data_IF_765909897734
#
_entry.id   IF_765909897734
#
_cell.length_a   1.000
_cell.length_b   1.000
_cell.length_c   1.000
_cell.angle_alpha   90.00
_cell.angle_beta   90.00
_cell.angle_gamma   90.00
#
_symmetry.space_group_name_H-M   'P 1'
#
loop_
_entity.id
_entity.type
_entity.pdbx_description
1 polymer ?
#
# COMPACT_ATOMS: atom_id res chain seq x y z
N UNK A 1 -35.45 -0.35 -3.93
CA UNK A 1 -34.08 -0.63 -3.45
C UNK A 1 -33.38 -1.40 -4.60
N UNK A 2 -32.23 -1.11 -5.40
CA UNK A 2 -31.58 -1.87 -6.40
C UNK A 2 -30.72 -2.48 -5.51
N UNK A 3 -30.35 -3.86 -6.06
CA UNK A 3 -29.19 -4.84 -5.80
C UNK A 3 -27.94 -3.41 -6.04
N UNK A 4 -27.12 -3.05 -5.09
CA UNK A 4 -25.74 -2.99 -5.32
C UNK A 4 -24.73 -4.02 -4.87
N UNK A 5 -25.13 -5.67 -5.92
CA UNK A 5 -24.48 -6.23 -5.22
C UNK A 5 -24.00 -7.29 -6.91
N UNK A 6 -22.70 -7.48 -7.04
CA UNK A 6 -22.21 -7.97 -7.25
C UNK A 6 -21.00 -7.67 -7.89
N UNK A 7 -20.75 -6.79 -7.77
CA UNK A 7 -19.57 -6.29 -9.14
C UNK A 7 -18.39 -6.77 -7.73
N UNK A 8 -17.46 -7.82 -8.29
CA UNK A 8 -16.07 -8.40 -7.84
C UNK A 8 -15.69 -7.07 -7.16
N UNK A 9 -15.41 -7.29 -6.12
CA UNK A 9 -13.93 -6.64 -5.50
C UNK A 9 -12.55 -6.73 -5.49
N UNK A 10 -12.26 -5.98 -6.07
CA UNK A 10 -10.69 -5.90 -6.65
C UNK A 10 -9.85 -5.97 -5.35
N UNK A 11 -9.95 -4.71 -4.36
CA UNK A 11 -9.85 -4.57 -2.99
C UNK A 11 -10.75 -4.33 -1.86
N UNK A 12 -10.30 -5.24 -0.77
CA UNK A 12 -11.45 -5.60 0.21
C UNK A 12 -10.38 -4.76 2.02
N UNK A 13 -11.03 -3.86 2.36
CA UNK A 13 -10.57 -3.61 3.62
C UNK A 13 -11.23 -4.03 4.34
N UNK A 14 -10.80 -4.34 5.57
CA UNK A 14 -12.21 -4.87 7.03
C UNK A 14 -11.04 -4.57 8.10
N UNK A 15 -11.77 -3.76 9.06
CA UNK A 15 -11.20 -3.19 10.15
C UNK A 15 -10.03 -3.19 10.49
N UNK A 16 -9.46 -2.24 9.50
CA UNK A 16 -7.91 -1.75 8.84
C UNK A 16 -7.24 -0.84 10.40
N UNK A 17 -6.80 -1.43 10.85
CA UNK A 17 -5.75 -0.59 12.20
C UNK A 17 -4.35 -0.63 11.85
N UNK A 18 -3.89 1.19 11.93
CA UNK A 18 -2.57 1.28 11.85
C UNK A 18 -1.96 2.21 12.81
N UNK A 19 -1.41 1.47 14.12
CA UNK A 19 -1.01 2.16 15.15
C UNK A 19 0.28 2.05 14.99
N UNK A 20 0.94 3.60 15.27
CA UNK A 20 2.19 3.53 15.62
C UNK A 20 2.92 3.51 17.04
N UNK A 21 3.85 2.48 17.81
CA UNK A 21 4.31 2.78 19.04
C UNK A 21 5.39 4.16 19.48
N UNK A 22 5.19 4.90 19.84
CA UNK A 22 6.21 6.00 20.63
C UNK A 22 6.86 5.60 21.71
N UNK A 23 7.76 5.44 21.06
CA UNK A 23 9.53 5.03 22.49
C UNK A 23 9.38 6.03 22.95
N UNK A 24 9.71 6.14 24.27
CA UNK A 24 9.98 7.17 25.45
C UNK A 24 11.54 6.71 26.33
N UNK A 25 11.76 7.55 27.29
CA UNK A 25 13.02 6.92 27.86
C UNK A 25 14.53 6.65 27.55
N UNK A 26 15.60 6.67 28.55
CA UNK A 26 16.96 5.85 27.69
C UNK A 26 16.54 4.13 27.35
N UNK A 27 15.90 3.60 28.05
CA UNK A 27 15.27 2.41 27.70
C UNK A 27 14.59 1.87 26.38
N UNK A 28 13.91 2.74 25.41
CA UNK A 28 13.48 2.93 24.27
C UNK A 28 11.99 2.54 24.59
N UNK A 29 10.96 1.92 25.68
CA UNK A 29 9.90 1.18 26.01
C UNK A 29 8.76 1.95 25.11
N UNK A 30 7.64 1.53 25.23
CA UNK A 30 6.43 1.68 24.99
C UNK A 30 6.02 2.49 25.62
N UNK A 31 5.71 4.32 25.42
CA UNK A 31 5.15 5.05 26.82
C UNK A 31 4.01 5.66 25.93
N UNK A 32 3.26 5.77 24.45
CA UNK A 32 2.06 5.73 24.16
C UNK A 32 1.83 5.06 22.12
N UNK A 33 0.69 5.26 22.47
CA UNK A 33 0.15 4.48 20.61
C UNK A 33 0.06 6.10 20.01
N UNK A 34 0.36 6.07 19.12
CA UNK A 34 -0.19 7.13 18.13
C UNK A 34 -1.38 6.24 16.94
N UNK A 35 -2.40 6.25 17.19
CA UNK A 35 -3.94 5.60 16.02
C UNK A 35 -3.83 5.96 14.97
N UNK A 36 -3.10 6.23 14.02
CA UNK A 36 -3.26 7.02 12.52
C UNK A 36 -4.16 6.32 11.69
N UNK A 37 -4.75 4.71 11.70
CA UNK A 37 -6.17 4.41 11.17
C UNK A 37 -6.48 3.60 12.44
N UNK A 38 -7.92 3.81 12.67
CA UNK A 38 -8.36 2.83 14.34
C UNK A 38 -9.82 2.43 13.72
N UNK A 39 -9.51 1.31 12.56
CA UNK A 39 -11.00 0.24 11.78
C UNK A 39 -11.45 0.56 11.19
N UNK A 40 -10.92 1.12 10.19
CA UNK A 40 -11.81 1.48 8.56
C UNK A 40 -11.73 0.44 7.99
N UNK A 41 -12.90 0.19 6.98
CA UNK A 41 -14.02 -0.54 6.11
C UNK A 41 -14.02 -0.16 5.03
N UNK A 42 -13.57 -0.84 3.52
CA UNK A 42 -14.16 -0.44 2.40
C UNK A 42 -13.84 -1.47 1.59
N UNK A 43 -14.34 -1.00 0.54
CA UNK A 43 -14.24 -1.61 -0.73
C UNK A 43 -14.22 -0.75 -2.04
N UNK A 44 -13.18 -1.62 -2.48
CA UNK A 44 -12.65 -0.68 -4.11
C UNK A 44 -13.15 -1.88 -5.73
N UNK A 45 -14.36 -1.94 -6.13
CA UNK A 45 -14.97 -2.63 -7.10
C UNK A 45 -13.96 -2.79 -8.57
N UNK A 46 -13.91 -3.77 -8.97
CA UNK A 46 -12.66 -3.55 -10.46
C UNK A 46 -13.37 -2.71 -11.54
N UNK A 47 -12.23 -1.99 -12.02
CA UNK A 47 -12.50 -0.90 -12.92
C UNK A 47 -13.21 0.66 -12.29
N UNK A 48 -13.24 0.17 -10.87
CA UNK A 48 -13.81 1.45 -10.05
C UNK A 48 -12.97 2.63 -9.77
N UNK A 49 -12.83 3.73 -9.23
CA UNK A 49 -12.77 4.89 -8.25
C UNK A 49 -12.57 4.85 -7.57
N UNK A 50 -12.26 5.07 -6.65
CA UNK A 50 -12.55 5.02 -4.98
C UNK A 50 -12.24 6.28 -4.28
N UNK A 51 -12.44 7.22 -4.01
CA UNK A 51 -12.10 8.55 -3.25
C UNK A 51 -11.76 8.36 -1.54
N UNK A 52 -11.05 8.09 -0.94
CA UNK A 52 -10.76 8.64 0.28
C UNK A 52 -10.20 9.87 0.58
N UNK A 53 -11.59 10.36 1.72
CA UNK A 53 -11.26 12.26 1.97
C UNK A 53 -11.48 12.30 2.84
N UNK A 54 -11.27 13.43 3.73
CA UNK A 54 -10.79 13.94 5.37
C UNK A 54 -10.17 15.10 5.23
N UNK A 55 -9.68 15.60 6.82
CA UNK A 55 -9.11 16.11 7.27
C UNK A 55 -7.80 16.45 6.94
N UNK A 56 -6.74 17.13 6.91
CA UNK A 56 -5.48 16.81 7.44
C UNK A 56 -5.24 15.91 8.36
N UNK A 57 -4.17 14.71 8.71
CA UNK A 57 -4.40 14.11 9.53
C UNK A 57 -4.85 13.05 9.79
N UNK A 58 -5.93 12.92 9.44
CA UNK A 58 -7.25 11.66 9.08
C UNK A 58 -6.80 10.47 8.90
N UNK A 59 -5.53 9.91 8.43
CA UNK A 59 -5.21 8.75 8.27
C UNK A 59 -5.18 8.19 6.68
N UNK A 60 -5.90 9.46 5.52
CA UNK A 60 -5.55 8.92 4.80
C UNK A 60 -4.41 8.34 3.80
N UNK A 61 -3.07 9.09 3.88
CA UNK A 61 -2.00 8.64 3.28
C UNK A 61 -1.40 7.29 3.96
N UNK A 62 -1.76 6.82 5.29
CA UNK A 62 -1.18 6.11 6.10
C UNK A 62 -2.35 4.85 5.27
N UNK A 63 -3.23 4.91 5.23
CA UNK A 63 -4.60 4.05 4.41
C UNK A 63 -3.52 3.10 3.54
N UNK A 64 -3.26 4.30 2.45
CA UNK A 64 -2.90 4.09 0.99
C UNK A 64 -1.39 3.50 1.42
N UNK A 65 -0.51 3.46 2.48
CA UNK A 65 0.88 3.25 2.80
C UNK A 65 0.57 1.54 2.99
N UNK A 66 -0.66 1.36 4.17
CA UNK A 66 -0.75 0.54 4.90
C UNK A 66 -0.92 -0.72 3.48
N UNK A 67 -2.22 -0.13 2.93
CA UNK A 67 -2.43 -1.29 1.22
C UNK A 67 -1.41 -1.71 0.74
N UNK A 68 -0.57 -0.73 0.42
CA UNK A 68 0.81 -0.84 -0.13
C UNK A 68 2.00 -1.49 0.75
N UNK A 69 1.65 -2.22 1.68
CA UNK A 69 2.55 -2.52 2.73
C UNK A 69 3.90 -1.71 2.86
N UNK A 70 3.71 -0.68 2.74
CA UNK A 70 4.88 0.77 3.39
C UNK A 70 4.67 0.92 4.96
N UNK A 71 3.75 0.56 5.59
CA UNK A 71 4.07 0.48 7.03
C UNK A 71 2.98 -0.74 7.13
N UNK A 72 3.36 -1.22 8.30
CA UNK A 72 2.64 -2.86 8.64
C UNK A 72 1.17 -1.92 9.39
N UNK A 73 0.50 -3.11 8.94
CA UNK A 73 -0.69 -3.13 9.68
C UNK A 73 -0.25 -3.70 11.08
N UNK A 74 -1.44 -3.42 12.25
CA UNK A 74 -1.51 -3.44 13.34
C UNK A 74 -2.71 -4.55 13.44
N UNK A 75 -3.59 -4.53 12.82
CA UNK A 75 -5.22 -5.01 12.66
C UNK A 75 -5.62 -5.27 11.76
N UNK A 76 -6.88 -5.92 11.47
CA UNK A 76 -7.42 -6.06 10.41
C UNK A 76 -6.55 -6.65 9.10
N UNK A 77 -7.37 -6.78 8.22
CA UNK A 77 -7.27 -7.55 6.80
C UNK A 77 -7.39 -6.08 5.31
N UNK A 78 -6.44 -6.64 4.54
CA UNK A 78 -6.13 -5.75 3.10
C UNK A 78 -6.31 -7.42 2.16
N UNK A 79 -7.74 -7.34 1.65
CA UNK A 79 -8.25 -8.03 0.38
C UNK A 79 -7.50 -7.66 -0.84
N UNK A 80 -6.65 -8.71 -1.64
CA UNK A 80 -6.64 -7.82 -3.38
C UNK A 80 -7.34 -9.49 -3.84
N UNK A 81 -8.22 -9.24 -4.44
CA UNK A 81 -9.33 -10.27 -5.02
C UNK A 81 -9.65 -10.92 -4.07
N UNK A 82 -9.26 -12.49 -3.81
CA UNK A 82 -9.05 -13.58 -2.74
C UNK A 82 -7.49 -13.48 -1.68
N UNK A 83 -6.87 -12.55 -1.83
CA UNK A 83 -5.39 -13.31 -0.94
C UNK A 83 -5.49 -12.01 0.19
N UNK A 84 -5.50 -12.13 1.08
CA UNK A 84 -4.64 -11.34 2.17
C UNK A 84 -3.72 -10.88 2.20
N UNK A 85 -3.44 -9.59 1.59
CA UNK A 85 -1.88 -9.14 1.50
C UNK A 85 -1.06 -9.13 3.03
N UNK A 86 -2.07 -8.62 3.98
CA UNK A 86 -1.25 -8.60 5.08
C UNK A 86 -0.60 -9.39 5.79
N UNK A 87 -1.21 -11.10 5.47
CA UNK A 87 -0.79 -12.26 6.15
C UNK A 87 0.59 -13.08 4.75
N UNK A 88 0.63 -12.46 4.33
CA UNK A 88 1.72 -12.99 2.67
C UNK A 88 2.99 -12.08 3.26
N UNK A 89 4.02 -13.26 3.22
CA UNK A 89 5.74 -13.04 3.18
C UNK A 89 6.31 -12.41 2.47
N UNK A 90 7.26 -11.60 3.04
CA UNK A 90 7.95 -10.40 2.12
C UNK A 90 8.14 -10.89 0.21
N UNK A 91 8.68 -12.01 0.64
CA UNK A 91 9.05 -12.92 -0.93
C UNK A 91 7.15 -13.08 -1.63
N UNK A 92 6.38 -13.41 -1.13
CA UNK A 92 4.94 -13.92 -1.57
C UNK A 92 4.39 -12.25 -2.09
N UNK A 93 4.60 -11.17 -1.18
CA UNK A 93 4.06 -10.05 -1.45
C UNK A 93 4.64 -9.22 -2.56
N UNK A 94 6.00 -9.49 -2.80
CA UNK A 94 6.75 -9.28 -4.06
C UNK A 94 5.80 -9.22 -5.19
N UNK A 95 5.14 -10.60 -5.61
CA UNK A 95 4.63 -10.49 -6.91
C UNK A 95 3.34 -9.57 -7.02
N UNK A 96 2.76 -9.18 -6.13
CA UNK A 96 1.65 -8.08 -5.94
C UNK A 96 2.20 -6.73 -6.34
N UNK A 97 3.31 -5.92 -5.74
CA UNK A 97 4.26 -5.16 -6.11
C UNK A 97 4.01 -4.72 -7.75
N UNK A 98 3.87 -5.72 -8.82
CA UNK A 98 3.25 -5.53 -10.22
C UNK A 98 1.39 -4.58 -10.26
N UNK A 99 1.24 -5.36 -9.44
CA UNK A 99 -0.19 -4.91 -9.89
C UNK A 99 -0.86 -3.81 -8.83
N UNK A 100 0.02 -3.84 -7.38
CA UNK A 100 -0.39 -2.61 -6.78
C UNK A 100 0.70 -1.61 -6.86
N UNK A 101 0.14 -0.48 -7.46
CA UNK A 101 1.28 0.93 -7.44
C UNK A 101 0.97 1.87 -6.93
N UNK A 102 1.80 2.80 -6.63
CA UNK A 102 1.54 3.77 -5.72
C UNK A 102 2.66 5.06 -6.37
N UNK A 103 1.36 5.84 -6.72
CA UNK A 103 1.97 7.32 -7.07
C UNK A 103 1.73 8.14 -5.87
N UNK A 104 3.56 9.31 -5.94
CA UNK A 104 3.44 9.86 -4.37
C UNK A 104 3.24 11.17 -4.65
N UNK A 105 2.60 12.22 -3.76
CA UNK A 105 2.26 13.24 -4.22
C UNK A 105 2.77 13.96 -4.84
N UNK A 106 4.04 13.75 -4.51
CA UNK A 106 5.45 14.43 -4.90
C UNK A 106 6.41 13.68 -6.00
N UNK A 107 6.04 13.73 -7.53
CA UNK A 107 6.12 13.10 -8.61
C UNK A 107 8.07 13.06 -8.76
N UNK A 108 8.29 14.06 -8.83
CA UNK A 108 9.66 14.52 -9.12
C UNK A 108 10.38 14.53 -8.01
N UNK A 109 10.36 14.42 -6.56
CA UNK A 109 11.04 14.52 -5.86
C UNK A 109 11.21 12.47 -5.23
N UNK A 110 10.22 11.73 -6.21
CA UNK A 110 10.35 10.51 -6.07
C UNK A 110 10.98 9.45 -6.76
N UNK A 111 11.78 10.55 -7.90
CA UNK A 111 12.64 10.59 -9.03
C UNK A 111 14.50 10.63 -8.36
N UNK A 112 15.04 9.60 -8.60
CA UNK A 112 16.45 9.59 -8.79
C UNK A 112 17.21 10.33 -9.30
N UNK A 113 17.30 11.78 -8.58
CA UNK A 113 18.25 12.81 -9.74
C UNK A 113 19.51 12.70 -10.70
N UNK A 114 20.32 11.80 -9.87
CA UNK A 114 21.60 11.09 -10.85
C UNK A 114 21.33 10.08 -11.32
N UNK A 115 20.53 9.54 -11.84
CA UNK A 115 19.92 8.34 -12.78
C UNK A 115 19.28 9.15 -14.39
N UNK A 116 19.24 8.51 -15.17
CA UNK A 116 18.83 8.64 -16.41
C UNK A 116 17.58 8.21 -16.57
N UNK A 117 16.75 9.13 -17.65
CA UNK A 117 15.46 8.84 -17.56
C UNK A 117 15.32 7.65 -18.15
N UNK A 118 16.22 6.79 -19.10
CA UNK A 118 16.27 5.09 -19.40
C UNK A 118 16.36 4.22 -18.33
N UNK A 119 17.09 4.70 -17.30
CA UNK A 119 17.65 3.74 -16.08
C UNK A 119 16.20 4.14 -15.06
N UNK A 120 15.88 4.97 -15.03
CA UNK A 120 14.51 5.31 -14.34
C UNK A 120 13.44 4.31 -14.36
N UNK A 121 13.40 4.06 -15.95
CA UNK A 121 12.28 3.37 -16.66
C UNK A 121 12.32 1.44 -16.90
N UNK A 122 13.86 1.54 -16.30
CA UNK A 122 14.50 0.38 -16.63
C UNK A 122 14.59 -0.60 -15.47
N UNK A 123 14.59 0.61 -14.50
CA UNK A 123 14.57 -0.65 -13.32
C UNK A 123 13.22 -1.34 -12.80
N UNK A 124 12.31 -1.09 -13.14
CA UNK A 124 10.89 -1.87 -12.42
C UNK A 124 11.08 -3.28 -13.33
N UNK A 125 11.63 -2.54 -14.68
CA UNK A 125 11.80 -3.79 -15.82
C UNK A 125 13.31 -5.08 -15.26
N UNK A 126 13.96 -4.35 -14.57
CA UNK A 126 15.24 -5.03 -13.97
C UNK A 126 14.77 -5.51 -12.74
N UNK A 127 14.13 -5.42 -11.74
CA UNK A 127 13.82 -5.90 -10.71
C UNK A 127 13.01 -7.07 -10.95
N UNK A 128 11.69 -6.90 -11.84
CA UNK A 128 10.63 -7.94 -11.77
C UNK A 128 11.06 -8.49 -12.97
N UNK A 129 11.40 -8.67 -13.94
CA UNK A 129 11.71 -9.30 -15.08
C UNK A 129 13.61 -9.43 -15.45
N UNK A 130 13.80 -10.56 -13.98
CA UNK A 130 15.54 -10.65 -14.12
C UNK A 130 15.91 -11.17 -15.22
N UNK A 131 14.52 -12.56 -15.58
CA UNK A 131 14.83 -13.24 -17.11
C UNK A 131 15.33 -12.84 -18.19
N UNK A 132 14.19 -11.79 -18.71
CA UNK A 132 14.42 -10.69 -19.75
C UNK A 132 16.03 -10.20 -20.23
N UNK A 133 16.20 -10.71 -21.41
CA UNK A 133 17.49 -9.83 -22.01
C UNK A 133 17.50 -8.25 -21.97
N UNK A 134 18.40 -7.92 -22.55
CA UNK A 134 18.77 -6.73 -22.49
C UNK A 134 17.54 -6.00 -23.86
N UNK A 135 18.01 -7.02 -25.13
CA UNK A 135 16.76 -6.44 -25.88
C UNK A 135 15.28 -6.22 -25.96
N UNK A 136 15.08 -7.20 -24.79
CA UNK A 136 13.39 -7.53 -24.13
C UNK A 136 13.18 -6.76 -23.31
N UNK A 137 13.89 -5.46 -22.68
CA UNK A 137 13.94 -4.67 -21.57
C UNK A 137 13.32 -3.10 -22.52
#
# INVERSE_FOLDING_TARGET
MSDLSTAESLLSVRDLKVHFPVKGGVLQRTVDVVKAVDGISFDVPRGETVGLVGESGSGKTTTGRAIARLVPITEGSVHYEERDLATLSRRDFFAYRKKIQVIFQDPFGSLNPRMTIYSIIAEPLDIHFKEWSKSQK
#
